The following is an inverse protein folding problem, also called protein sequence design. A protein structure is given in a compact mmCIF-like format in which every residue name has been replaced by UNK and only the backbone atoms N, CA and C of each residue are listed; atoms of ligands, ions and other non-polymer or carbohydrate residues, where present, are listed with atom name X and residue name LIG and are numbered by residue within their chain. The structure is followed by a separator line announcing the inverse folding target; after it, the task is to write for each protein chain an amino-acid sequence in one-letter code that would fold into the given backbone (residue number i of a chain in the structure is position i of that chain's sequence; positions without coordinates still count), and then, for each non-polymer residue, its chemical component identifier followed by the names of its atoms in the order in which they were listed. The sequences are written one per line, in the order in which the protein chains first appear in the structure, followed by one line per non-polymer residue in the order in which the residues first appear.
data_IF_148453443555
#
_entry.id   IF_148453443555
#
_cell.length_a   1.000
_cell.length_b   1.000
_cell.length_c   1.000
_cell.angle_alpha   90.00
_cell.angle_beta   90.00
_cell.angle_gamma   90.00
#
_symmetry.space_group_name_H-M   'P 1'
#
loop_
_entity.id
_entity.type
_entity.pdbx_description
1 polymer ?
#
# COMPACT_ATOMS: atom_id res chain seq x y z
N UNK A 1 -69.63 8.62 38.39
CA UNK A 1 -67.94 8.99 38.68
C UNK A 1 -67.06 7.82 37.68
N UNK A 2 -67.28 8.30 36.54
CA UNK A 2 -66.23 7.73 35.16
C UNK A 2 -64.85 8.28 34.74
N UNK A 3 -63.59 8.26 35.72
CA UNK A 3 -62.58 8.09 35.68
C UNK A 3 -61.90 7.87 33.80
N UNK A 4 -62.09 8.66 33.00
CA UNK A 4 -61.00 8.54 31.69
C UNK A 4 -60.01 8.53 31.47
N UNK A 5 -59.10 7.57 31.23
CA UNK A 5 -57.81 6.61 31.03
C UNK A 5 -57.23 7.79 30.01
N UNK A 6 -56.28 8.42 30.32
CA UNK A 6 -55.59 9.30 29.06
C UNK A 6 -54.14 8.16 28.69
N UNK A 7 -54.56 7.46 27.82
CA UNK A 7 -53.29 6.61 27.40
C UNK A 7 -52.20 7.56 26.27
N UNK A 8 -51.32 7.88 26.82
CA UNK A 8 -49.75 8.71 26.13
C UNK A 8 -49.11 7.87 25.56
N UNK A 9 -49.56 7.74 24.13
CA UNK A 9 -48.86 7.19 23.40
C UNK A 9 -47.54 8.32 22.81
N UNK A 10 -45.89 7.60 23.47
CA UNK A 10 -45.17 8.19 23.29
C UNK A 10 -44.72 7.67 22.04
N UNK A 11 -44.43 8.49 20.58
CA UNK A 11 -43.59 7.72 19.12
C UNK A 11 -41.94 7.81 19.40
N UNK A 12 -41.26 7.34 19.97
CA UNK A 12 -40.22 7.46 19.28
C UNK A 12 -39.58 7.37 17.97
N UNK A 13 -39.30 8.70 17.80
CA UNK A 13 -38.86 9.00 16.95
C UNK A 13 -37.40 8.24 16.56
N UNK A 14 -37.37 7.03 15.73
CA UNK A 14 -35.82 7.05 15.92
C UNK A 14 -35.52 7.38 14.73
N UNK A 15 -34.98 8.92 14.44
CA UNK A 15 -33.90 9.31 13.53
C UNK A 15 -32.75 8.51 13.23
N UNK A 16 -32.88 7.37 12.03
CA UNK A 16 -31.55 6.51 11.98
C UNK A 16 -30.37 7.39 10.81
N UNK A 17 -30.08 7.98 11.56
CA UNK A 17 -28.80 8.82 10.69
C UNK A 17 -27.92 7.98 9.97
N UNK A 18 -28.18 7.47 8.80
CA UNK A 18 -27.35 7.13 7.84
C UNK A 18 -26.63 8.37 6.79
N UNK A 19 -25.39 8.23 7.99
CA UNK A 19 -23.98 8.90 7.42
C UNK A 19 -23.53 8.45 6.49
N UNK A 20 -23.67 8.70 5.41
CA UNK A 20 -23.24 8.29 4.30
C UNK A 20 -22.24 7.87 3.94
N UNK A 21 -21.45 7.33 4.33
CA UNK A 21 -19.54 7.35 4.20
C UNK A 21 -19.60 7.88 2.66
N UNK A 22 -19.10 8.85 2.24
CA UNK A 22 -18.74 9.17 1.17
C UNK A 22 -17.71 8.15 0.38
N UNK A 23 -18.34 7.88 -0.36
CA UNK A 23 -17.29 6.79 -1.62
C UNK A 23 -15.92 7.59 -1.50
N UNK A 24 -15.28 6.52 -1.39
CA UNK A 24 -13.58 7.31 -1.36
C UNK A 24 -13.22 7.57 -3.27
N UNK A 25 -13.33 8.55 -4.17
CA UNK A 25 -13.14 8.20 -5.50
C UNK A 25 -11.74 7.75 -5.63
N UNK A 26 -11.62 7.07 -7.44
CA UNK A 26 -10.55 6.57 -7.59
C UNK A 26 -9.36 7.50 -7.46
N UNK A 27 -9.78 8.40 -7.82
CA UNK A 27 -8.43 9.60 -7.60
C UNK A 27 -7.90 9.33 -6.13
N UNK A 28 -9.06 9.74 -5.59
CA UNK A 28 -8.37 9.37 -3.74
C UNK A 28 -7.48 8.47 -3.58
N UNK A 29 -8.07 6.87 -4.02
CA UNK A 29 -7.24 5.84 -4.01
C UNK A 29 -6.11 5.77 -4.85
N UNK A 30 -6.01 6.48 -5.71
CA UNK A 30 -4.74 6.18 -6.31
C UNK A 30 -3.66 7.53 -5.92
N UNK A 31 -4.42 8.58 -5.59
CA UNK A 31 -3.18 9.76 -4.58
C UNK A 31 -2.95 8.82 -3.19
N UNK A 32 -3.56 7.93 -2.75
CA UNK A 32 -3.09 7.34 -1.41
C UNK A 32 -2.31 6.41 -1.59
N UNK A 33 -2.38 5.79 -2.96
CA UNK A 33 -1.29 4.68 -3.09
C UNK A 33 -0.31 5.21 -3.31
N UNK A 34 -0.19 6.17 -4.32
CA UNK A 34 1.39 6.85 -4.56
C UNK A 34 1.93 7.37 -3.72
N UNK A 35 1.23 8.23 -2.47
CA UNK A 35 1.72 8.25 -1.31
C UNK A 35 2.76 7.16 -0.28
N UNK A 36 1.63 5.98 -0.10
CA UNK A 36 2.08 4.92 0.43
C UNK A 36 3.72 4.85 -0.48
N UNK A 37 3.25 4.55 -1.61
CA UNK A 37 4.73 4.24 -2.42
C UNK A 37 5.71 4.90 -2.23
N UNK A 38 5.75 6.38 -1.91
CA UNK A 38 6.97 7.43 -1.79
C UNK A 38 7.16 6.98 -0.61
N UNK A 39 6.18 7.06 0.56
CA UNK A 39 6.67 6.59 1.93
C UNK A 39 7.62 5.35 2.21
N UNK A 40 7.00 4.28 1.49
CA UNK A 40 7.84 3.22 1.24
C UNK A 40 9.04 3.41 0.48
N UNK A 41 9.41 4.12 -0.32
CA UNK A 41 10.87 4.15 -1.26
C UNK A 41 11.52 5.18 -0.52
N UNK A 42 11.27 6.04 0.50
CA UNK A 42 11.55 6.44 1.42
C UNK A 42 12.36 5.83 2.63
N UNK A 43 11.87 4.76 3.42
CA UNK A 43 12.30 3.96 4.20
C UNK A 43 13.94 3.93 3.87
N UNK A 44 13.87 3.14 2.69
CA UNK A 44 15.40 2.96 1.86
C UNK A 44 16.40 4.33 2.13
N UNK A 45 15.62 5.34 1.61
CA UNK A 45 16.89 6.71 1.98
C UNK A 45 16.98 7.19 3.26
N UNK A 46 16.31 6.56 4.12
CA UNK A 46 16.00 6.62 5.85
C UNK A 46 16.99 5.83 6.38
N UNK A 47 17.11 4.47 5.95
CA UNK A 47 17.51 3.57 6.80
C UNK A 47 16.86 2.93 7.43
N UNK A 48 15.45 3.50 7.44
CA UNK A 48 14.22 3.06 8.29
C UNK A 48 13.91 1.24 7.94
N UNK A 49 14.37 0.56 8.48
CA UNK A 49 14.45 -1.09 8.19
C UNK A 49 13.01 -1.20 8.90
N UNK A 50 12.71 -1.04 9.96
CA UNK A 50 11.24 -0.93 10.40
C UNK A 50 9.95 -0.51 10.16
N UNK A 51 10.41 0.94 9.88
CA UNK A 51 9.62 1.56 8.68
C UNK A 51 8.99 0.48 7.30
N UNK A 52 9.85 -0.01 6.77
CA UNK A 52 9.98 -0.99 5.78
C UNK A 52 8.78 -1.79 5.59
N UNK A 53 8.80 -2.58 6.99
CA UNK A 53 8.19 -3.89 7.42
C UNK A 53 6.80 -3.23 7.30
N UNK A 54 6.64 -1.90 7.85
CA UNK A 54 5.00 -1.78 8.06
C UNK A 54 4.14 -1.17 7.06
N UNK A 55 4.86 -1.26 5.38
CA UNK A 55 4.38 -1.09 4.34
C UNK A 55 3.81 -2.77 3.67
N UNK A 56 4.79 -3.81 4.45
CA UNK A 56 4.37 -5.09 4.02
C UNK A 56 3.08 -5.75 4.63
N UNK A 57 2.46 -6.40 3.68
CA UNK A 57 1.18 -7.46 3.91
C UNK A 57 2.00 -8.56 4.71
N UNK A 58 1.23 -9.20 5.53
CA UNK A 58 1.99 -10.41 6.27
C UNK A 58 1.88 -11.32 5.67
N UNK A 59 1.33 -11.20 4.58
CA UNK A 59 1.25 -12.24 2.84
C UNK A 59 1.83 -11.95 1.73
N UNK A 60 2.76 -10.99 1.95
CA UNK A 60 3.66 -9.89 1.28
C UNK A 60 4.39 -11.73 0.08
N UNK A 61 5.05 -11.73 -1.09
CA UNK A 61 5.42 -12.42 -1.70
C UNK A 61 6.27 -11.11 -3.14
N UNK A 62 7.81 -11.00 -2.40
CA UNK A 62 8.69 -10.53 -3.09
C UNK A 62 9.15 -11.49 -4.15
N UNK A 63 9.59 -11.25 -5.27
CA UNK A 63 10.03 -11.95 -6.20
C UNK A 63 11.59 -11.48 -6.90
N UNK A 64 12.35 -12.26 -6.78
CA UNK A 64 14.08 -11.90 -6.70
C UNK A 64 14.17 -12.90 -7.84
N UNK A 65 14.58 -12.70 -9.27
CA UNK A 65 14.62 -13.59 -10.33
C UNK A 65 14.00 -14.45 -10.10
N UNK A 66 14.36 -15.95 -10.02
CA UNK A 66 12.93 -17.37 -9.98
C UNK A 66 12.95 -17.57 -8.84
N UNK A 67 13.18 -16.69 -7.73
CA UNK A 67 13.09 -17.15 -6.25
C UNK A 67 11.74 -16.18 -5.87
N UNK A 68 11.02 -17.07 -5.11
CA UNK A 68 9.91 -15.91 -4.10
C UNK A 68 10.09 -15.93 -2.64
N UNK A 69 10.31 -14.88 -1.78
CA UNK A 69 10.19 -14.29 -0.45
C UNK A 69 8.46 -14.40 -0.15
N UNK A 70 8.29 -15.84 0.59
CA UNK A 70 6.83 -15.80 0.68
C UNK A 70 6.47 -15.46 2.60
N UNK A 71 5.45 -14.22 2.82
CA UNK A 71 5.33 -14.16 4.09
C UNK A 71 5.70 -12.64 4.13
N UNK A 72 5.67 -11.81 5.65
CA UNK A 72 6.79 -10.61 5.52
C UNK A 72 7.96 -11.07 6.50
N UNK A 73 8.10 -12.17 6.98
CA UNK A 73 8.87 -12.15 7.85
C UNK A 73 9.92 -12.71 7.08
N UNK A 74 9.83 -13.34 5.53
CA UNK A 74 10.80 -14.06 4.87
C UNK A 74 11.57 -12.51 3.94
N UNK A 75 10.19 -11.90 3.61
CA UNK A 75 10.92 -10.46 3.11
C UNK A 75 11.85 -10.02 3.46
N UNK A 76 11.42 -9.59 4.93
CA UNK A 76 12.25 -9.13 5.98
C UNK A 76 13.55 -9.48 5.94
N UNK A 77 13.99 -10.37 6.35
CA UNK A 77 14.66 -11.56 6.05
C UNK A 77 16.15 -11.56 5.00
N UNK A 78 15.18 -11.25 3.81
CA UNK A 78 16.37 -11.32 2.82
C UNK A 78 16.27 -9.69 2.74
N UNK A 79 15.42 -8.58 2.89
CA UNK A 79 15.95 -6.96 2.37
C UNK A 79 16.89 -6.66 3.67
N UNK A 80 16.59 -7.48 4.81
CA UNK A 80 18.19 -6.96 5.55
C UNK A 80 19.48 -6.12 5.38
N UNK A 81 20.02 -7.19 4.25
CA UNK A 81 21.22 -6.65 3.33
C UNK A 81 21.25 -5.50 3.01
N UNK A 82 19.88 -4.73 2.03
CA UNK A 82 19.97 -3.53 1.79
C UNK A 82 19.78 -2.47 2.96
N UNK A 83 19.16 -2.44 4.19
CA UNK A 83 19.69 -1.80 4.89
C UNK A 83 20.40 -1.81 6.12
N UNK A 84 21.90 -2.32 5.68
CA UNK A 84 23.13 -2.38 6.66
C UNK A 84 23.65 -1.59 6.89
N UNK A 85 24.26 -0.80 5.37
CA UNK A 85 25.08 0.30 5.05
C UNK A 85 24.70 1.43 5.67
N UNK A 86 25.52 2.66 5.34
CA UNK A 86 25.06 4.26 5.72
C UNK A 86 24.04 4.31 4.56
N UNK A 87 24.87 4.17 3.39
CA UNK A 87 24.17 4.65 2.52
C UNK A 87 23.30 4.15 1.53
N UNK A 88 21.73 4.02 0.99
CA UNK A 88 21.24 3.11 0.53
C UNK A 88 21.66 2.73 -0.74
N UNK A 89 21.60 1.60 -1.10
CA UNK A 89 22.55 1.15 -2.62
C UNK A 89 21.38 1.09 -3.55
N UNK A 90 20.24 1.57 -3.80
CA UNK A 90 19.29 2.14 -4.83
C UNK A 90 17.96 2.98 -4.06
N UNK A 91 17.42 3.67 -5.17
CA UNK A 91 16.31 4.37 -4.63
C UNK A 91 15.18 3.27 -5.87
N UNK A 92 13.95 3.90 -5.49
CA UNK A 92 13.19 4.08 -6.80
C UNK A 92 11.82 5.12 -5.99
N UNK A 93 10.76 5.23 -7.27
CA UNK A 93 10.38 6.29 -7.58
C UNK A 93 8.92 5.88 -8.17
N UNK A 94 7.65 6.38 -7.83
CA UNK A 94 6.21 6.04 -8.84
C UNK A 94 6.61 6.59 -9.96
N UNK A 95 6.29 6.40 -11.20
CA UNK A 95 5.92 6.88 -12.20
C UNK A 95 4.54 6.47 -12.50
N UNK A 96 3.73 5.37 -12.65
CA UNK A 96 2.26 4.93 -12.82
C UNK A 96 1.86 4.61 -11.22
N UNK A 97 0.64 4.47 -11.24
CA UNK A 97 -0.29 4.11 -10.30
C UNK A 97 -1.50 3.77 -10.96
N UNK A 98 -2.26 2.61 -10.73
CA UNK A 98 -3.69 2.28 -11.07
C UNK A 98 -4.36 1.53 -10.01
N UNK A 99 -5.53 1.98 -9.87
CA UNK A 99 -6.19 1.24 -8.76
C UNK A 99 -7.86 0.23 -9.76
N UNK A 100 -7.49 -0.65 -9.64
CA UNK A 100 -8.77 -1.28 -10.10
C UNK A 100 -10.00 -1.19 -9.35
N UNK A 101 -11.08 -1.50 -10.28
CA UNK A 101 -12.57 -0.64 -10.36
C UNK A 101 -13.14 -0.87 -8.64
N UNK A 102 -12.84 -1.89 -8.20
CA UNK A 102 -13.23 -2.20 -6.92
C UNK A 102 -12.77 -1.16 -5.53
N UNK A 103 -11.67 -0.63 -5.92
CA UNK A 103 -10.77 -0.20 -4.93
C UNK A 103 -9.92 -1.10 -3.89
N UNK A 104 -10.30 -2.05 -4.42
CA UNK A 104 -9.20 -2.65 -3.43
C UNK A 104 -7.76 -3.20 -3.61
N UNK A 105 -7.46 -3.17 -4.49
CA UNK A 105 -6.01 -3.71 -5.48
C UNK A 105 -5.58 -2.56 -6.32
N UNK A 106 -4.35 -2.05 -5.97
CA UNK A 106 -3.84 -0.60 -6.63
C UNK A 106 -2.14 -1.69 -7.46
N UNK A 107 -1.95 -0.94 -8.61
CA UNK A 107 -0.61 -1.19 -9.10
C UNK A 107 0.22 0.01 -9.33
N UNK A 108 1.31 0.23 -8.92
CA UNK A 108 2.37 0.74 -8.94
C UNK A 108 4.10 0.37 -9.69
N UNK A 109 4.41 1.49 -10.32
CA UNK A 109 5.14 1.07 -11.53
C UNK A 109 6.37 1.93 -11.47
N UNK A 110 7.78 1.82 -11.62
CA UNK A 110 8.48 3.23 -11.88
C UNK A 110 10.22 3.05 -11.67
N UNK A 111 11.17 3.69 -12.14
CA UNK A 111 12.51 3.39 -12.07
C UNK A 111 13.32 2.97 -10.81
N UNK A 112 13.99 1.86 -11.14
CA UNK A 112 14.92 1.98 -9.58
C UNK A 112 16.34 2.44 -10.34
N UNK A 113 16.92 2.99 -9.33
CA UNK A 113 18.17 4.33 -9.87
C UNK A 113 19.47 3.70 -8.70
N UNK A 114 20.34 3.11 -8.76
CA UNK A 114 21.75 3.24 -8.22
C UNK A 114 21.74 4.37 -7.68
N UNK A 115 22.98 4.28 -6.74
CA UNK A 115 23.71 5.55 -6.16
C UNK A 115 24.43 6.55 -6.54
N UNK A 116 24.23 6.46 -7.80
CA UNK A 116 24.79 7.08 -8.53
C UNK A 116 23.74 8.03 -9.38
N UNK A 117 22.11 7.62 -9.16
CA UNK A 117 20.94 7.87 -10.00
C UNK A 117 20.66 7.37 -11.37
N UNK A 118 21.20 6.67 -11.78
CA UNK A 118 21.48 5.83 -13.11
C UNK A 118 20.46 4.97 -12.88
N UNK A 119 19.01 4.74 -14.48
CA UNK A 119 18.16 3.48 -14.27
C UNK A 119 18.99 2.22 -14.33
N UNK A 120 17.95 1.54 -13.08
CA UNK A 120 18.62 0.05 -13.45
C UNK A 120 18.28 -0.86 -13.54
N UNK A 121 16.62 -0.83 -12.91
CA UNK A 121 15.77 -1.52 -13.37
C UNK A 121 14.48 -0.74 -13.14
N UNK A 122 13.38 -1.59 -12.89
CA UNK A 122 11.80 -1.35 -13.02
C UNK A 122 11.40 -1.94 -11.41
N UNK A 123 10.51 -1.42 -10.59
CA UNK A 123 10.13 -2.15 -10.03
C UNK A 123 8.45 -2.33 -10.25
N UNK A 124 8.14 -3.19 -9.54
CA UNK A 124 6.75 -3.51 -9.78
C UNK A 124 5.92 -3.76 -8.76
N UNK A 125 4.88 -2.76 -8.00
CA UNK A 125 4.21 -2.99 -6.77
C UNK A 125 3.16 -3.36 -6.49
N UNK A 126 1.88 -4.59 -6.05
CA UNK A 126 0.66 -4.71 -5.89
C UNK A 126 0.72 -4.33 -4.42
N UNK A 127 -0.59 -3.29 -4.72
CA UNK A 127 -1.41 -2.80 -2.85
C UNK A 127 -2.74 -3.41 -2.89
N UNK A 128 -2.57 -4.01 -1.88
CA UNK A 128 -3.74 -4.25 -1.47
C UNK A 128 -4.58 -3.25 0.14
N UNK A 129 -5.79 -2.88 -0.45
CA UNK A 129 -5.92 -2.15 1.10
C UNK A 129 -6.71 -3.54 1.88
N UNK A 130 -5.54 -3.52 3.26
CA UNK A 130 -6.24 -3.85 4.45
C UNK A 130 -7.39 -3.12 5.15
N UNK A 131 -7.38 -2.39 5.28
CA UNK A 131 -8.22 -1.33 6.20
C UNK A 131 -8.30 0.17 5.55
N UNK A 132 -9.52 0.94 6.13
CA UNK A 132 -9.40 2.42 5.25
C UNK A 132 -8.05 3.06 5.45
N UNK A 133 -7.58 3.58 4.42
CA UNK A 133 -6.81 4.14 4.55
C UNK A 133 -5.17 3.43 4.34
N UNK A 134 -5.26 1.91 4.82
CA UNK A 134 -4.14 1.50 4.60
C UNK A 134 -3.71 0.18 3.94
N UNK A 135 -3.03 0.75 2.92
CA UNK A 135 -3.12 -0.07 2.31
C UNK A 135 -1.26 -0.57 2.34
N UNK A 136 -1.05 -2.06 2.41
CA UNK A 136 0.11 -3.08 2.23
C UNK A 136 0.76 -3.74 1.30
N UNK A 137 2.03 -3.50 0.94
CA UNK A 137 2.41 -4.41 -0.75
C UNK A 137 2.28 -6.01 -0.54
N UNK A 138 1.30 -6.63 -1.60
CA UNK A 138 1.26 -8.42 -1.08
C UNK A 138 2.08 -8.62 -2.45
N UNK A 139 2.61 -8.07 -3.81
CA UNK A 139 3.55 -8.72 -4.25
C UNK A 139 4.28 -7.58 -5.10
N UNK A 140 5.68 -8.01 -5.06
CA UNK A 140 6.50 -7.02 -5.50
C UNK A 140 7.88 -7.46 -6.25
N UNK A 141 8.48 -7.14 -7.19
CA UNK A 141 9.15 -7.66 -8.84
C UNK A 141 9.63 -6.61 -8.82
N UNK A 142 11.30 -6.13 -8.88
CA UNK A 142 12.35 -5.64 -9.64
C UNK A 142 12.50 -6.56 -11.21
N UNK A 143 12.70 -5.41 -12.00
CA UNK A 143 13.16 -6.04 -13.16
C UNK A 143 14.45 -5.17 -13.66
N UNK A 144 15.94 -6.14 -13.85
CA UNK A 144 16.68 -5.16 -14.77
C UNK A 144 16.12 -4.90 -16.29
N UNK A 145 17.07 -3.29 -16.38
CA UNK A 145 16.76 -2.90 -17.56
C UNK A 145 17.61 -3.60 -18.62
N UNK A 146 18.81 -4.37 -18.03
CA UNK A 146 19.62 -4.98 -18.82
C UNK A 146 19.33 -6.04 -19.73
N UNK A 147 18.04 -6.99 -19.44
CA UNK A 147 17.22 -7.74 -20.28
C UNK A 147 16.77 -7.85 -21.02
N UNK A 148 16.45 -6.85 -21.61
CA UNK A 148 15.39 -6.21 -22.77
C UNK A 148 16.26 -6.33 -24.12
N UNK A 149 16.54 -7.45 -25.12
CA UNK A 149 16.87 -7.83 -26.14
C UNK A 149 16.50 -6.68 -27.35
N UNK A 150 16.77 -5.76 -27.77
CA UNK A 150 15.58 -4.57 -28.97
C UNK A 150 15.45 -5.38 -29.82
#
# INVERSE_FOLDING_TARGET
MRLSSLSLIVVCLVAAIAAGRARVSHDDLRSQVLAHERAFAATMAARDFEGFGRYLSSEAVFMTGADAQRGKDAVMKAWRRYYDGQQAPFSWEPEQVEVVESGTLAYSTGPIRDASGRRVGTFNSVWRLEAPGRWAVVFDRGCDCRSQPQ
#
